data_IF_725056388287
#
_entry.id   IF_725056388287
#
_cell.length_a   1.000
_cell.length_b   1.000
_cell.length_c   1.000
_cell.angle_alpha   90.00
_cell.angle_beta   90.00
_cell.angle_gamma   90.00
#
_symmetry.space_group_name_H-M   'P 1'
#
loop_
_entity.id
_entity.type
_entity.pdbx_description
1 polymer ?
#
# COMPACT_ATOMS: atom_id res chain seq x y z
N UNK A 1 -4.70 -8.81 18.69
CA UNK A 1 -4.64 -7.40 18.32
C UNK A 1 -4.48 -6.59 19.45
N UNK A 2 -3.41 -5.66 20.13
CA UNK A 2 -3.11 -4.87 20.89
C UNK A 2 -3.93 -3.52 21.03
N UNK A 3 -4.39 -3.53 22.28
CA UNK A 3 -5.10 -2.40 22.25
C UNK A 3 -5.09 -0.95 23.01
N UNK A 4 -3.61 -0.70 22.95
CA UNK A 4 -3.02 0.13 23.20
C UNK A 4 -2.68 1.25 21.98
N UNK A 5 -3.03 2.53 21.66
CA UNK A 5 -2.65 3.53 20.46
C UNK A 5 -0.83 3.27 20.09
N UNK A 6 -0.89 2.21 19.49
CA UNK A 6 0.89 1.97 18.81
C UNK A 6 1.04 2.55 17.80
N UNK A 7 0.33 3.62 17.15
CA UNK A 7 0.75 4.11 16.15
C UNK A 7 1.70 5.67 15.83
N UNK A 8 2.38 5.17 14.98
CA UNK A 8 3.67 6.34 14.52
C UNK A 8 2.62 8.06 14.66
N UNK A 9 2.00 8.04 14.39
CA UNK A 9 0.86 9.47 14.33
C UNK A 9 0.00 9.25 15.69
N UNK A 10 0.14 10.84 16.33
CA UNK A 10 -0.89 10.95 17.18
C UNK A 10 -2.12 10.88 16.49
N UNK A 11 -3.09 10.62 17.91
CA UNK A 11 -4.72 9.96 17.66
C UNK A 11 -5.35 11.33 17.72
N UNK A 12 -6.54 11.22 16.31
CA UNK A 12 -7.23 12.66 16.79
C UNK A 12 -7.85 12.69 17.75
N UNK A 13 -8.81 13.87 17.75
CA UNK A 13 -9.87 14.02 18.38
C UNK A 13 -11.17 14.31 17.61
N UNK A 14 -11.00 14.39 16.67
CA UNK A 14 -12.21 14.53 15.77
C UNK A 14 -13.05 13.26 15.23
N UNK A 15 -11.68 11.47 15.51
CA UNK A 15 -12.41 10.75 14.76
C UNK A 15 -12.36 9.60 15.53
N UNK A 16 -13.69 8.53 16.05
CA UNK A 16 -13.60 7.47 16.76
C UNK A 16 -12.44 6.39 16.07
N UNK A 17 -12.45 5.68 16.89
CA UNK A 17 -11.22 4.53 16.40
C UNK A 17 -11.48 2.89 16.99
N UNK A 18 -11.97 1.84 15.78
CA UNK A 18 -11.67 0.84 16.48
C UNK A 18 -10.64 -0.44 16.11
N UNK A 19 -10.75 -1.55 16.31
CA UNK A 19 -10.10 -2.37 15.35
C UNK A 19 -10.67 -3.37 15.68
N UNK A 20 -10.78 -4.20 13.99
CA UNK A 20 -11.66 -4.94 13.44
C UNK A 20 -10.64 -6.16 12.39
N UNK A 21 -11.47 -7.43 12.93
CA UNK A 21 -11.02 -8.08 11.54
C UNK A 21 -11.91 -8.81 10.57
N UNK A 22 -11.69 -8.99 9.46
CA UNK A 22 -11.79 -9.82 8.61
C UNK A 22 -11.53 -10.79 7.62
N UNK A 23 -12.02 -11.80 7.19
CA UNK A 23 -11.81 -12.68 6.17
C UNK A 23 -11.43 -12.07 4.52
N UNK A 24 -10.26 -12.82 3.95
CA UNK A 24 -10.26 -12.53 2.51
C UNK A 24 -11.12 -14.12 2.33
N UNK A 25 -11.20 -14.29 0.82
CA UNK A 25 -11.43 -15.61 0.11
C UNK A 25 -10.42 -17.13 -0.16
N UNK A 26 -9.33 -16.30 0.77
CA UNK A 26 -8.07 -18.09 0.72
C UNK A 26 -8.67 -18.21 2.75
N UNK A 27 -9.08 -17.26 2.84
CA UNK A 27 -9.63 -17.80 4.60
C UNK A 27 -8.22 -17.52 5.40
N UNK A 28 -8.06 -16.48 5.29
CA UNK A 28 -6.58 -15.46 5.41
C UNK A 28 -7.34 -14.14 6.71
N UNK A 29 -7.28 -14.23 7.81
CA UNK A 29 -8.05 -13.10 8.72
C UNK A 29 -6.90 -12.20 8.66
N UNK A 30 -7.40 -10.99 8.40
CA UNK A 30 -6.99 -9.62 8.09
C UNK A 30 -7.34 -8.30 9.58
N UNK A 31 -6.07 -8.23 10.01
CA UNK A 31 -6.46 -6.92 11.09
C UNK A 31 -6.15 -5.91 10.13
N UNK A 32 -7.55 -4.67 10.99
CA UNK A 32 -7.69 -3.43 10.21
C UNK A 32 -8.18 -2.41 11.42
N UNK A 33 -7.52 -1.41 11.60
CA UNK A 33 -8.71 -0.19 12.19
C UNK A 33 -9.64 0.65 11.40
N UNK A 34 -10.33 0.70 11.91
CA UNK A 34 -11.54 1.75 11.69
C UNK A 34 -11.63 3.07 12.01
N UNK A 35 -11.81 4.28 11.50
CA UNK A 35 -11.76 5.47 11.43
C UNK A 35 -12.99 5.91 11.21
N UNK A 36 -13.30 6.86 12.05
CA UNK A 36 -14.96 7.33 11.80
C UNK A 36 -15.11 8.76 12.45
N UNK A 37 -15.57 9.72 11.72
CA UNK A 37 -15.77 11.07 12.08
C UNK A 37 -16.26 11.04 13.32
N UNK A 38 -16.28 11.18 14.42
CA UNK A 38 -17.58 11.85 15.69
C UNK A 38 -18.20 12.22 15.42
N UNK A 39 -19.54 11.88 15.57
CA UNK A 39 -20.93 12.84 15.53
C UNK A 39 -21.39 12.36 13.91
N UNK A 40 -20.91 11.45 13.43
CA UNK A 40 -21.25 10.95 12.36
C UNK A 40 -23.04 10.52 11.98
N UNK A 41 -23.82 11.04 11.10
CA UNK A 41 -25.20 10.74 11.09
C UNK A 41 -25.54 9.96 9.77
N UNK A 42 -25.97 8.66 10.06
CA UNK A 42 -26.50 8.23 8.69
C UNK A 42 -25.49 7.17 7.89
N UNK A 43 -25.68 6.80 6.55
CA UNK A 43 -24.21 5.99 6.13
C UNK A 43 -23.61 6.99 5.40
N UNK A 44 -22.43 6.03 5.34
CA UNK A 44 -21.40 7.26 5.25
C UNK A 44 -20.83 6.45 3.56
N UNK A 45 -20.16 7.26 2.74
CA UNK A 45 -18.96 7.22 1.71
C UNK A 45 -17.90 6.22 2.51
N UNK A 46 -17.55 4.97 2.42
CA UNK A 46 -16.16 4.52 2.94
C UNK A 46 -14.54 4.32 2.01
N UNK A 47 -13.60 3.99 2.79
CA UNK A 47 -12.34 4.13 1.98
C UNK A 47 -11.62 2.48 2.95
N UNK A 48 -10.99 1.77 1.81
CA UNK A 48 -9.74 0.95 2.56
C UNK A 48 -8.46 1.43 1.97
N UNK A 49 -7.79 1.45 2.73
CA UNK A 49 -6.56 2.35 2.80
C UNK A 49 -4.98 1.01 3.24
N UNK A 50 -4.51 0.99 2.43
CA UNK A 50 -3.35 0.37 2.49
C UNK A 50 -2.21 0.61 2.15
N UNK A 51 -0.69 0.23 2.60
CA UNK A 51 0.56 0.46 2.11
C UNK A 51 1.36 1.54 3.29
N UNK A 52 2.52 1.93 2.95
CA UNK A 52 3.66 1.27 2.01
C UNK A 52 4.00 0.00 2.06
N UNK A 53 4.60 -0.49 1.15
CA UNK A 53 4.79 -1.94 0.98
C UNK A 53 6.09 -2.12 1.71
N UNK A 54 5.63 -3.26 2.91
CA UNK A 54 6.46 -3.12 3.91
C UNK A 54 6.32 -2.37 5.29
N UNK A 55 5.21 -1.68 4.72
CA UNK A 55 4.50 -1.24 6.46
C UNK A 55 3.50 -1.81 6.73
N UNK A 56 2.93 -1.50 8.29
CA UNK A 56 1.91 -2.15 9.01
C UNK A 56 0.60 -0.62 8.99
N UNK A 57 -0.28 -1.00 9.44
CA UNK A 57 -1.71 -0.09 9.77
C UNK A 57 -1.47 1.19 10.79
N UNK A 58 -0.30 0.84 11.50
CA UNK A 58 0.08 1.74 12.69
C UNK A 58 0.99 2.79 11.87
N UNK A 59 1.37 2.80 10.59
CA UNK A 59 2.42 3.81 9.99
C UNK A 59 1.33 4.56 9.05
N UNK A 60 1.66 4.78 7.26
CA UNK A 60 1.08 5.45 6.85
C UNK A 60 -0.04 5.71 6.07
N UNK A 61 -0.44 4.18 5.96
CA UNK A 61 -2.25 3.84 6.15
C UNK A 61 -3.40 4.20 7.32
N UNK A 62 -2.72 4.25 8.19
CA UNK A 62 -3.71 4.81 9.21
C UNK A 62 -3.85 6.04 9.23
N UNK A 63 -2.65 6.47 9.11
CA UNK A 63 -2.63 8.34 8.85
C UNK A 63 -3.65 8.39 7.88
N UNK A 64 -3.72 8.01 7.26
CA UNK A 64 -4.34 8.42 5.61
C UNK A 64 -6.03 8.01 6.17
N UNK A 65 -6.00 6.72 6.44
CA UNK A 65 -7.31 6.61 6.91
C UNK A 65 -8.31 7.39 7.95
N UNK A 66 -7.21 8.15 8.95
CA UNK A 66 -7.29 8.86 9.86
C UNK A 66 -8.03 10.45 9.61
N UNK A 67 -7.06 10.93 8.62
CA UNK A 67 -7.14 12.07 7.92
C UNK A 67 -8.39 11.95 6.94
N UNK A 68 -8.70 10.92 6.23
CA UNK A 68 -10.41 10.78 5.15
C UNK A 68 -11.27 10.89 6.24
N UNK A 69 -10.84 9.99 7.91
CA UNK A 69 -12.24 10.37 8.30
C UNK A 69 -12.59 11.35 9.12
N UNK A 70 -11.16 12.54 9.08
CA UNK A 70 -11.47 13.38 9.56
C UNK A 70 -12.46 14.96 8.76
N UNK A 71 -12.25 14.38 7.49
CA UNK A 71 -12.78 14.56 6.58
C UNK A 71 -14.39 14.11 5.93
N UNK A 72 -14.62 13.03 6.66
CA UNK A 72 -16.15 13.03 6.26
C UNK A 72 -16.39 11.73 6.02
N UNK A 73 -15.32 10.28 5.68
CA UNK A 73 -15.08 9.06 5.17
C UNK A 73 -15.13 8.09 6.23
N UNK A 74 -16.19 7.26 6.12
CA UNK A 74 -15.54 5.99 6.95
C UNK A 74 -14.18 5.47 6.46
N UNK A 75 -13.56 5.09 7.05
CA UNK A 75 -12.11 4.97 6.53
C UNK A 75 -11.53 3.72 7.34
N UNK A 76 -11.13 2.58 6.63
CA UNK A 76 -10.10 1.48 7.32
C UNK A 76 -8.71 1.11 7.01
N UNK A 77 -7.85 1.26 7.90
CA UNK A 77 -6.57 0.76 7.24
C UNK A 77 -6.02 -0.84 7.70
N UNK A 78 -5.98 -1.03 6.98
CA UNK A 78 -5.40 -2.78 7.16
C UNK A 78 -4.08 -3.39 6.77
N UNK A 79 -3.73 -3.86 7.59
CA UNK A 79 -2.15 -5.08 7.49
C UNK A 79 -2.83 -6.10 5.90
N UNK A 80 -1.92 -5.87 5.27
CA UNK A 80 -2.58 -7.24 4.09
C UNK A 80 -1.89 -8.55 5.03
N UNK A 81 -2.43 -9.55 4.29
CA UNK A 81 -2.22 -10.77 4.61
C UNK A 81 -0.45 -11.32 4.99
N UNK A 82 -0.40 -11.79 5.41
CA UNK A 82 0.91 -12.47 5.95
C UNK A 82 1.59 -11.20 6.72
N UNK A 83 1.17 -10.14 6.64
CA UNK A 83 2.24 -9.37 7.67
C UNK A 83 1.35 -8.33 8.45
N UNK A 84 2.55 -7.89 9.86
CA UNK A 84 1.37 -7.16 10.65
C UNK A 84 0.54 -8.23 11.94
N UNK A 85 -0.48 -7.25 11.89
CA UNK A 85 -1.49 -8.27 12.88
C UNK A 85 -2.08 -9.21 12.27
N UNK A 86 -2.47 -8.96 10.80
CA UNK A 86 -3.08 -9.99 9.74
C UNK A 86 -2.00 -11.61 9.78
N UNK A 87 -3.26 -12.33 9.72
CA UNK A 87 -2.84 -14.21 9.27
C UNK A 87 -2.14 -14.41 8.22
N UNK A 88 -1.48 -15.55 7.90
CA UNK A 88 -0.63 -16.36 6.91
C UNK A 88 0.72 -16.66 6.98
N UNK A 89 1.24 -17.82 6.46
CA UNK A 89 2.71 -18.47 6.83
C UNK A 89 2.85 -18.20 4.94
N UNK A 90 4.30 -18.70 5.23
CA UNK A 90 5.39 -17.57 5.58
C UNK A 90 5.26 -16.24 6.06
N UNK A 91 5.41 -15.94 7.26
CA UNK A 91 4.91 -14.28 7.36
C UNK A 91 5.83 -13.67 6.73
N UNK A 92 5.70 -12.38 6.32
CA UNK A 92 6.21 -11.56 5.35
C UNK A 92 6.72 -11.53 3.90
N UNK A 93 5.42 -12.86 3.57
CA UNK A 93 5.41 -13.53 2.14
C UNK A 93 4.45 -12.31 1.51
N UNK A 94 4.60 -12.00 -0.19
CA UNK A 94 4.27 -11.16 -0.60
C UNK A 94 3.49 -12.11 -1.99
N UNK A 95 2.03 -12.39 -2.52
CA UNK A 95 1.49 -12.98 -3.65
C UNK A 95 0.72 -11.82 -4.44
N UNK A 96 0.74 -11.27 -5.26
CA UNK A 96 0.19 -10.68 -5.83
C UNK A 96 -1.32 -10.66 -6.00
N UNK A 97 -2.00 -12.08 -6.38
CA UNK A 97 -3.12 -12.35 -6.52
C UNK A 97 -3.72 -12.52 -4.64
N UNK A 98 -3.19 -12.74 -3.90
CA UNK A 98 -3.76 -12.81 -2.35
C UNK A 98 -3.91 -11.37 -2.06
N UNK A 99 -2.76 -10.56 -2.19
CA UNK A 99 -2.83 -9.26 -2.02
C UNK A 99 -3.99 -8.23 -2.46
N UNK A 100 -3.95 -8.40 -3.88
CA UNK A 100 -5.18 -7.98 -4.98
C UNK A 100 -6.51 -8.30 -4.03
N UNK A 101 -6.54 -9.14 -3.67
CA UNK A 101 -7.80 -10.40 -2.94
C UNK A 101 -8.18 -8.95 -1.79
N UNK A 102 -6.72 -8.76 -0.78
CA UNK A 102 -7.09 -8.14 0.44
C UNK A 102 -7.73 -6.84 0.09
N UNK A 103 -7.75 -6.25 -0.93
CA UNK A 103 -8.33 -4.78 -0.79
C UNK A 103 -10.17 -5.77 -1.11
N UNK A 104 -10.17 -6.88 -2.11
CA UNK A 104 -11.25 -7.05 -2.59
C UNK A 104 -12.29 -7.45 -0.91
N UNK A 105 -11.39 -8.01 0.00
CA UNK A 105 -12.21 -8.86 1.14
C UNK A 105 -12.35 -7.12 1.72
N UNK A 106 -11.27 -6.29 2.23
CA UNK A 106 -11.78 -4.86 2.58
C UNK A 106 -13.27 -4.36 1.98
N UNK A 107 -13.55 -4.38 0.92
CA UNK A 107 -14.61 -3.97 0.03
C UNK A 107 -15.55 -5.06 0.65
N UNK A 108 -15.68 -6.41 0.58
CA UNK A 108 -16.88 -6.69 1.25
C UNK A 108 -17.25 -6.94 2.45
N UNK A 109 -15.96 -6.43 3.61
CA UNK A 109 -16.35 -6.15 5.10
C UNK A 109 -17.15 -4.54 4.90
N UNK A 110 -16.41 -3.70 4.37
CA UNK A 110 -17.17 -2.09 4.17
C UNK A 110 -18.50 -2.30 3.77
N UNK A 111 -18.54 -2.93 2.58
CA UNK A 111 -20.42 -3.19 1.80
C UNK A 111 -21.44 -3.67 2.91
N UNK A 112 -20.94 -4.46 3.83
CA UNK A 112 -21.66 -5.35 5.07
C UNK A 112 -21.64 -4.44 6.01
N UNK A 113 -21.29 -3.40 5.92
CA UNK A 113 -21.46 -2.55 7.35
C UNK A 113 -22.65 -1.52 7.24
N UNK A 114 -23.29 -1.48 8.76
CA UNK A 114 -24.66 -0.84 8.56
C UNK A 114 -24.57 0.57 8.65
N UNK A 115 -23.51 1.76 8.68
CA UNK A 115 -22.70 2.80 8.60
C UNK A 115 -22.15 3.01 7.13
N UNK A 116 -22.12 2.50 6.64
CA UNK A 116 -21.52 2.11 5.20
C UNK A 116 -22.68 2.39 3.90
N UNK A 117 -22.51 3.01 3.22
CA UNK A 117 -23.40 3.24 1.96
C UNK A 117 -22.69 2.27 0.80
N UNK A 118 -22.69 1.14 0.83
CA UNK A 118 -22.58 0.18 -0.07
C UNK A 118 -22.10 0.48 -1.43
N UNK A 119 -22.44 1.11 -2.04
CA UNK A 119 -22.36 1.82 -3.53
C UNK A 119 -21.49 3.24 -3.70
N UNK A 120 -21.04 3.35 -2.25
CA UNK A 120 -19.85 4.54 -2.22
C UNK A 120 -18.96 4.18 -1.98
N UNK A 121 -17.98 3.18 -2.37
CA UNK A 121 -16.79 2.66 -1.34
C UNK A 121 -15.42 3.41 -2.39
N UNK A 122 -14.67 3.43 -2.08
CA UNK A 122 -13.22 3.95 -2.38
C UNK A 122 -11.91 3.20 -1.86
N UNK A 123 -10.94 3.09 -2.84
CA UNK A 123 -9.58 2.65 -1.72
C UNK A 123 -8.34 3.53 -2.28
N UNK A 124 -7.71 3.43 -1.15
CA UNK A 124 -6.31 4.37 -1.04
C UNK A 124 -5.18 3.03 -1.22
N UNK A 125 -4.36 3.04 -2.40
CA UNK A 125 -2.60 2.13 -2.21
C UNK A 125 -1.53 2.88 -1.98
N UNK A 126 -1.08 3.44 -1.26
CA UNK A 126 0.19 3.72 -0.77
C UNK A 126 1.28 2.83 -1.44
N UNK A 127 2.74 3.72 -2.02
CA UNK A 127 3.87 2.90 -2.86
C UNK A 127 3.43 1.72 -3.32
N UNK A 128 4.43 0.58 -3.36
CA UNK A 128 3.42 -0.48 -3.58
C UNK A 128 2.14 -1.10 -3.90
N UNK A 129 1.64 -0.56 -2.84
CA UNK A 129 -0.18 -0.90 -2.58
C UNK A 129 -0.41 0.00 -3.48
N UNK A 130 0.06 1.12 -3.99
CA UNK A 130 -0.73 2.03 -5.36
C UNK A 130 -0.64 1.00 -6.23
N UNK A 131 0.49 0.77 -6.80
CA UNK A 131 -0.17 -0.66 -7.94
C UNK A 131 -0.89 -1.82 -7.37
N UNK A 132 -1.05 -2.43 -6.74
CA UNK A 132 -2.12 -3.33 -6.09
C UNK A 132 -3.27 -2.35 -6.17
N UNK A 133 -3.64 -1.66 -5.24
CA UNK A 133 -5.13 -0.85 -5.90
C UNK A 133 -5.84 -0.57 -6.97
N UNK A 134 -4.96 -0.15 -8.02
CA UNK A 134 -4.97 -0.12 -9.27
C UNK A 134 -5.63 -1.74 -9.97
N UNK A 135 -4.71 -2.16 -9.18
CA UNK A 135 -5.02 -3.84 -9.76
C UNK A 135 -5.95 -4.30 -9.03
N UNK A 136 -6.49 -3.96 -8.00
CA UNK A 136 -8.15 -4.43 -7.32
C UNK A 136 -9.39 -3.75 -7.75
N UNK A 137 -8.75 -2.65 -8.29
CA UNK A 137 -10.16 -1.38 -9.00
C UNK A 137 -10.15 -1.97 -10.45
N UNK A 138 -9.66 -2.75 -11.17
CA UNK A 138 -9.34 -3.45 -12.48
C UNK A 138 -10.72 -4.57 -12.39
N UNK A 139 -9.99 -5.69 -11.08
CA UNK A 139 -10.95 -6.70 -10.98
C UNK A 139 -12.28 -6.17 -10.32
N UNK A 140 -12.23 -5.42 -9.82
CA UNK A 140 -13.62 -5.12 -8.98
C UNK A 140 -14.31 -3.79 -8.90
N UNK A 141 -15.10 -4.14 -9.76
CA UNK A 141 -16.46 -2.89 -10.24
C UNK A 141 -17.00 -2.29 -9.31
N UNK A 142 -17.13 -3.01 -8.02
CA UNK A 142 -17.56 -1.92 -6.68
C UNK A 142 -16.52 -1.40 -5.88
N UNK A 143 -15.23 -1.04 -6.87
CA UNK A 143 -14.49 0.25 -6.18
C UNK A 143 -14.83 1.14 -7.20
N UNK A 144 -15.40 2.46 -6.75
CA UNK A 144 -15.88 3.12 -7.24
C UNK A 144 -15.28 4.57 -7.80
N UNK A 145 -14.05 4.45 -6.94
CA UNK A 145 -12.91 5.70 -6.90
C UNK A 145 -11.66 4.78 -6.25
N UNK A 146 -10.42 5.29 -6.84
CA UNK A 146 -9.23 4.74 -6.38
C UNK A 146 -7.89 5.83 -6.51
N UNK A 147 -7.18 5.86 -4.97
CA UNK A 147 -6.68 6.66 -5.12
C UNK A 147 -5.05 5.68 -5.11
N UNK A 148 -3.90 6.44 -6.30
CA UNK A 148 -2.84 5.75 -6.02
C UNK A 148 -1.55 6.63 -5.47
N UNK A 149 -1.64 6.86 -4.24
CA UNK A 149 -0.28 7.52 -3.79
C UNK A 149 1.01 6.92 -3.89
N UNK A 150 1.86 7.52 -4.09
CA UNK A 150 3.44 7.54 -4.24
C UNK A 150 3.39 6.27 -4.82
N UNK A 151 3.01 5.89 -5.69
CA UNK A 151 3.12 4.29 -6.47
C UNK A 151 3.95 3.90 -7.22
N UNK A 152 4.68 2.37 -6.61
CA UNK A 152 4.91 1.83 -7.30
C UNK A 152 4.53 0.59 -8.23
N UNK A 153 5.26 0.28 -9.19
CA UNK A 153 4.60 -0.92 -9.81
C UNK A 153 5.77 -2.04 -9.66
N UNK A 154 5.25 -2.88 -8.74
CA UNK A 154 6.33 -3.74 -7.92
C UNK A 154 6.66 -4.90 -8.56
N UNK A 155 5.78 -5.46 -9.66
CA UNK A 155 6.30 -6.44 -10.75
C UNK A 155 7.33 -5.72 -11.81
N UNK A 156 7.24 -4.71 -12.07
CA UNK A 156 8.19 -3.87 -13.00
C UNK A 156 9.78 -3.91 -12.47
N UNK A 157 9.53 -3.38 -11.52
CA UNK A 157 10.29 -2.65 -10.31
C UNK A 157 11.39 -4.25 -10.09
N UNK A 158 10.66 -5.26 -9.76
CA UNK A 158 11.01 -6.75 -10.03
C UNK A 158 11.91 -7.24 -10.94
N UNK A 159 11.31 -7.07 -12.28
CA UNK A 159 11.11 -8.01 -13.27
C UNK A 159 12.52 -6.73 -14.01
N UNK A 160 12.81 -5.99 -14.16
CA UNK A 160 13.27 -4.67 -15.11
C UNK A 160 14.30 -3.35 -13.88
N UNK A 161 14.38 -3.64 -12.72
CA UNK A 161 15.18 -2.82 -12.21
C UNK A 161 14.43 -1.74 -11.85
N UNK A 162 15.17 -0.27 -11.11
CA UNK A 162 14.77 0.95 -11.45
C UNK A 162 15.11 1.63 -12.86
N UNK A 163 14.18 2.76 -13.42
CA UNK A 163 14.27 2.64 -14.44
C UNK A 163 14.34 1.88 -15.59
N UNK A 164 14.30 0.72 -15.42
CA UNK A 164 13.86 -0.53 -16.35
C UNK A 164 15.21 -0.56 -17.10
N UNK A 165 16.87 -0.37 -16.11
CA UNK A 165 17.55 -0.76 -16.72
C UNK A 165 18.40 -2.54 -16.66
N UNK A 166 17.63 -2.80 -15.99
CA UNK A 166 17.97 -4.56 -15.92
C UNK A 166 17.36 -4.82 -16.92
N UNK A 167 18.24 -6.42 -17.04
CA UNK A 167 18.33 -6.73 -18.30
C UNK A 167 17.26 -8.10 -18.43
N UNK A 168 17.38 -8.82 -19.32
CA UNK A 168 17.00 -10.29 -19.38
C UNK A 168 17.38 -11.05 -18.71
N UNK A 169 18.60 -11.45 -18.94
CA UNK A 169 19.99 -12.23 -18.85
C UNK A 169 20.02 -12.00 -17.13
N UNK A 170 20.22 -10.89 -16.14
CA UNK A 170 19.97 -10.26 -15.23
C UNK A 170 19.14 -11.13 -14.15
N UNK A 171 17.45 -10.67 -15.11
CA UNK A 171 16.65 -11.17 -13.99
C UNK A 171 16.45 -12.46 -13.96
N UNK A 172 17.16 -13.70 -15.46
CA UNK A 172 17.22 -14.78 -15.36
C UNK A 172 18.34 -15.27 -14.41
N UNK A 173 19.26 -14.63 -13.90
CA UNK A 173 20.10 -15.06 -13.13
C UNK A 173 19.76 -15.30 -11.59
N UNK A 174 19.44 -13.97 -11.18
CA UNK A 174 18.25 -13.74 -10.26
C UNK A 174 17.08 -14.98 -10.17
N UNK A 175 16.34 -15.36 -10.72
CA UNK A 175 16.26 -16.56 -11.03
C UNK A 175 16.11 -17.85 -10.43
N UNK A 176 17.49 -18.05 -10.81
CA UNK A 176 18.56 -19.23 -10.56
C UNK A 176 19.11 -19.24 -9.05
N UNK A 177 19.24 -18.07 -8.82
CA UNK A 177 19.72 -17.80 -7.78
C UNK A 177 18.32 -18.43 -6.60
N UNK A 178 17.33 -17.85 -6.52
CA UNK A 178 15.72 -17.76 -5.72
C UNK A 178 15.88 -19.53 -6.09
N UNK A 179 15.76 -19.99 -7.12
CA UNK A 179 15.84 -21.62 -7.26
C UNK A 179 16.67 -22.33 -6.59
N UNK A 180 17.79 -21.90 -6.47
CA UNK A 180 19.17 -22.48 -5.52
C UNK A 180 18.58 -22.39 -3.66
N UNK A 181 18.58 -21.21 -3.80
CA UNK A 181 17.77 -20.56 -2.18
C UNK A 181 16.38 -21.76 -2.09
N UNK A 182 15.62 -22.01 -2.89
CA UNK A 182 14.11 -22.75 -2.66
C UNK A 182 14.53 -24.21 -2.29
N UNK A 183 15.74 -24.78 -3.06
CA UNK A 183 16.29 -26.43 -3.06
C UNK A 183 16.86 -26.09 -1.60
N UNK A 184 17.60 -25.34 -1.36
CA UNK A 184 18.11 -25.33 0.22
C UNK A 184 16.84 -25.15 1.45
N UNK A 185 16.15 -24.17 1.41
CA UNK A 185 15.33 -23.61 2.48
C UNK A 185 14.16 -25.47 2.83
N UNK A 186 14.25 -26.12 0.92
CA UNK A 186 13.53 -27.26 1.47
C UNK A 186 13.92 -28.25 2.26
N UNK A 187 15.81 -28.06 2.26
CA UNK A 187 16.06 -29.35 3.02
C UNK A 187 16.00 -29.17 4.56
N UNK A 188 16.65 -27.53 4.79
CA UNK A 188 16.63 -27.22 5.89
C UNK A 188 15.82 -26.50 6.66
N UNK A 189 14.73 -26.49 5.98
CA UNK A 189 13.53 -25.81 6.73
C UNK A 189 13.74 -24.85 7.02
N UNK A 190 15.11 -23.71 6.73
CA UNK A 190 15.13 -22.55 7.32
C UNK A 190 14.57 -21.70 5.73
N UNK A 191 13.90 -20.37 6.40
CA UNK A 191 13.80 -19.21 5.55
C UNK A 191 14.35 -18.38 5.35
N UNK A 192 14.27 -17.78 4.26
CA UNK A 192 15.80 -16.13 3.99
C UNK A 192 14.94 -15.19 3.70
N UNK A 193 14.81 -14.28 4.64
CA UNK A 193 14.74 -12.55 3.94
C UNK A 193 15.84 -11.84 4.01
N UNK A 194 15.43 -10.60 2.88
CA UNK A 194 15.78 -9.79 2.22
C UNK A 194 16.87 -8.84 3.02
N UNK A 195 16.08 -8.67 3.85
CA UNK A 195 16.85 -7.64 5.30
C UNK A 195 16.07 -6.19 5.08
N UNK A 196 15.67 -5.14 6.50
CA UNK A 196 14.67 -4.32 6.12
C UNK A 196 15.74 -3.25 5.03
N UNK A 197 14.95 -2.47 5.93
CA UNK A 197 16.03 -1.10 5.28
C UNK A 197 17.02 -0.66 6.37
N UNK A 198 18.59 0.06 5.61
CA UNK A 198 19.67 0.27 6.56
C UNK A 198 19.26 0.99 7.70
N UNK A 199 19.83 0.59 8.89
CA UNK A 199 20.15 1.56 9.74
C UNK A 199 20.68 3.09 9.39
N UNK A 200 19.85 4.27 10.40
CA UNK A 200 20.70 5.74 9.78
C UNK A 200 22.09 5.42 10.18
N UNK A 201 22.37 4.64 10.94
CA UNK A 201 24.28 4.98 11.74
C UNK A 201 24.82 3.82 10.80
N UNK A 202 24.46 3.32 9.75
CA UNK A 202 25.40 2.34 8.95
C UNK A 202 25.34 2.50 7.37
N UNK A 203 24.15 4.14 7.21
CA UNK A 203 24.40 4.64 5.92
C UNK A 203 26.00 5.37 5.56
N UNK A 204 26.33 4.78 4.25
CA UNK A 204 28.12 5.38 3.84
C UNK A 204 27.66 6.44 3.56
N UNK A 205 26.43 7.27 3.14
CA UNK A 205 26.16 8.71 2.42
C UNK A 205 26.50 8.38 0.88
N UNK A 206 26.73 6.91 0.53
CA UNK A 206 26.54 6.97 -0.91
C UNK A 206 25.31 6.03 -2.04
N UNK A 207 24.52 5.40 -0.74
CA UNK A 207 23.48 5.18 -1.02
C UNK A 207 22.58 6.33 -2.03
N UNK A 208 21.75 5.53 -2.72
CA UNK A 208 20.81 6.79 -3.84
C UNK A 208 20.03 7.21 -2.66
N UNK A 209 19.45 8.43 -3.20
CA UNK A 209 18.80 9.63 -1.99
C UNK A 209 17.87 8.77 -1.61
N UNK A 210 16.96 8.07 -2.68
CA UNK A 210 16.01 7.02 -2.34
C UNK A 210 15.79 6.04 -0.78
N UNK A 211 16.75 5.66 -0.75
CA UNK A 211 17.38 4.75 0.11
C UNK A 211 17.57 5.16 1.64
N UNK A 212 18.28 6.23 1.53
CA UNK A 212 18.46 7.43 2.89
C UNK A 212 17.06 7.90 3.04
N UNK A 213 16.52 8.33 2.31
CA UNK A 213 14.97 8.67 2.53
C UNK A 213 14.01 7.24 3.48
N UNK A 214 14.07 6.08 2.95
CA UNK A 214 13.30 5.22 3.34
C UNK A 214 13.98 4.83 4.94
N UNK A 215 15.72 4.61 4.93
CA UNK A 215 15.98 4.64 6.36
C UNK A 215 15.43 5.69 7.09
N UNK A 216 15.60 6.83 6.89
CA UNK A 216 15.42 8.32 7.56
C UNK A 216 13.59 7.83 8.21
N UNK A 217 12.92 6.95 7.28
CA UNK A 217 11.42 6.81 7.83
C UNK A 217 11.33 5.60 8.56
N UNK A 218 11.95 4.32 8.07
CA UNK A 218 11.54 3.14 8.64
C UNK A 218 12.31 2.82 10.04
N UNK A 219 13.44 3.63 10.12
CA UNK A 219 14.34 3.26 11.15
C UNK A 219 14.77 4.26 12.01
N UNK A 220 13.96 5.39 12.23
CA UNK A 220 13.55 6.66 13.42
C UNK A 220 12.29 6.48 13.68
N UNK A 221 11.80 6.80 14.89
CA UNK A 221 10.84 7.42 15.27
C UNK A 221 9.87 8.14 14.49
N UNK A 222 10.10 8.64 13.29
CA UNK A 222 9.25 9.17 11.86
C UNK A 222 8.30 8.16 11.52
N UNK A 223 9.04 6.94 11.56
CA UNK A 223 7.87 5.80 11.05
C UNK A 223 7.96 4.57 11.28
N UNK A 224 9.35 4.22 12.71
CA UNK A 224 9.63 3.12 13.18
C UNK A 224 8.54 2.24 13.54
N UNK A 225 7.97 1.06 13.09
CA UNK A 225 7.09 0.28 13.87
C UNK A 225 7.64 -1.20 14.26
N UNK A 226 7.48 -2.16 15.47
CA UNK A 226 7.87 -3.39 15.99
C UNK A 226 6.92 -4.34 14.73
N UNK A 227 6.40 -4.16 14.09
CA UNK A 227 5.47 -5.11 13.34
C UNK A 227 5.68 -4.75 11.59
N UNK A 228 6.87 -3.66 11.23
CA UNK A 228 6.71 -3.39 9.91
C UNK A 228 7.72 -3.91 9.35
N UNK A 229 7.75 -4.91 8.00
CA UNK A 229 8.65 -5.97 7.58
C UNK A 229 9.97 -4.81 7.25
N UNK A 230 9.62 -3.24 6.46
CA UNK A 230 10.63 -2.67 6.42
C UNK A 230 11.47 -2.08 7.26
N UNK A 231 11.10 -2.02 8.60
CA UNK A 231 11.36 -1.76 9.96
C UNK A 231 12.54 -2.84 10.27
N UNK A 232 12.03 -3.83 10.05
CA UNK A 232 12.65 -4.99 10.75
C UNK A 232 13.52 -5.73 9.50
N UNK A 233 13.50 -7.08 9.45
CA UNK A 233 14.16 -8.08 8.94
C UNK A 233 13.59 -8.20 7.02
N UNK A 234 12.82 -7.63 6.66
CA UNK A 234 12.65 -7.59 5.66
C UNK A 234 11.77 -8.93 4.94
N UNK A 235 11.10 -8.66 3.58
CA UNK A 235 10.68 -9.78 2.90
C UNK A 235 10.93 -11.27 2.59
N UNK A 236 10.47 -12.28 2.24
CA UNK A 236 11.03 -13.28 2.46
C UNK A 236 11.12 -13.77 0.68
N UNK A 237 12.79 -13.66 0.37
CA UNK A 237 13.14 -13.87 -1.02
C UNK A 237 12.45 -14.33 -1.76
N UNK A 238 11.57 -15.79 -1.26
CA UNK A 238 10.61 -16.44 -2.06
C UNK A 238 9.77 -15.65 -2.60
N UNK A 239 9.44 -14.22 -2.13
CA UNK A 239 8.19 -13.59 -2.82
C UNK A 239 8.83 -13.16 -4.04
N UNK A 240 10.33 -12.78 -4.64
CA UNK A 240 10.39 -12.03 -5.37
C UNK A 240 10.55 -12.61 -7.02
N UNK A 241 10.29 -13.99 -6.78
CA UNK A 241 9.64 -14.76 -8.06
C UNK A 241 8.44 -14.45 -8.62
N UNK A 242 7.39 -14.33 -7.80
CA UNK A 242 6.23 -13.89 -8.10
C UNK A 242 5.99 -12.43 -8.29
N UNK A 243 7.40 -11.46 -8.30
CA UNK A 243 6.85 -10.13 -8.69
C UNK A 243 7.32 -9.79 -9.61
N UNK A 244 9.05 -11.07 -10.40
CA UNK A 244 9.43 -11.01 -11.76
C UNK A 244 8.81 -11.65 -12.73
N UNK A 245 7.52 -12.17 -12.42
CA UNK A 245 6.33 -13.19 -13.39
C UNK A 245 4.97 -12.28 -13.34
N UNK A 246 5.06 -11.52 -12.52
CA UNK A 246 3.80 -10.92 -12.53
C UNK A 246 3.57 -9.16 -13.14
N UNK A 247 2.22 -8.89 -13.83
CA UNK A 247 1.87 -7.89 -14.66
C UNK A 247 0.63 -7.20 -14.02
N UNK A 248 0.92 -5.71 -13.03
CA UNK A 248 0.09 -5.07 -12.86
C UNK A 248 -0.73 -4.46 -13.76
N UNK A 249 -2.17 -4.30 -13.67
CA UNK A 249 -3.23 -4.09 -15.10
C UNK A 249 -2.77 -4.73 -16.30
N UNK A 250 -2.98 -5.63 -16.16
CA UNK A 250 -2.61 -6.26 -17.32
C UNK A 250 -4.09 -6.20 -18.69
N UNK A 251 -5.16 -5.67 -17.93
CA UNK A 251 -5.88 -4.74 -18.63
C UNK A 251 -6.43 -3.61 -18.40
N UNK A 252 -5.69 -2.38 -18.54
CA UNK A 252 -5.97 -1.30 -17.84
C UNK A 252 -6.97 -0.50 -18.48
N UNK A 253 -7.75 -1.22 -19.74
CA UNK A 253 -8.94 -0.52 -20.35
C UNK A 253 -10.16 -1.16 -19.54
N UNK A 254 -10.03 -2.41 -18.32
CA UNK A 254 -11.23 -2.31 -17.75
C UNK A 254 -10.78 -1.43 -16.19
N UNK A 255 -10.23 -0.49 -16.05
CA UNK A 255 -10.18 -0.28 -15.48
C UNK A 255 -11.43 1.76 -15.43
N UNK A 256 -12.45 1.09 -15.39
CA UNK A 256 -13.46 2.32 -15.83
C UNK A 256 -13.94 3.01 -14.86
N UNK A 257 -13.86 2.89 -13.41
CA UNK A 257 -13.76 3.85 -12.51
C UNK A 257 -12.77 4.96 -11.89
N UNK A 258 -13.06 5.96 -11.39
CA UNK A 258 -12.18 6.54 -11.04
C UNK A 258 -11.17 6.50 -10.70
N UNK A 259 -9.80 7.36 -11.06
CA UNK A 259 -8.72 7.41 -10.59
C UNK A 259 -8.08 8.26 -10.24
N UNK A 260 -7.18 8.67 -9.34
CA UNK A 260 -6.53 9.98 -8.50
C UNK A 260 -5.09 9.20 -8.71
N UNK A 261 -4.04 9.45 -9.44
CA UNK A 261 -2.58 9.27 -9.12
C UNK A 261 -2.23 10.30 -8.35
N UNK A 262 -1.21 10.52 -7.24
CA UNK A 262 -0.70 11.46 -6.57
C UNK A 262 0.82 10.98 -6.40
N UNK A 263 1.86 11.99 -6.68
CA UNK A 263 3.38 11.70 -6.82
C UNK A 263 3.95 12.86 -6.31
N UNK A 264 5.59 13.00 -5.78
CA UNK A 264 5.84 13.87 -5.31
C UNK A 264 7.26 14.27 -6.51
N UNK A 265 7.49 15.61 -6.83
CA UNK A 265 8.27 16.06 -7.92
C UNK A 265 9.30 14.99 -7.67
N UNK A 266 10.03 15.10 -6.77
CA UNK A 266 11.49 14.32 -6.84
C UNK A 266 11.47 13.32 -6.21
N UNK A 267 9.64 12.37 -6.55
CA UNK A 267 10.01 10.90 -5.78
C UNK A 267 10.61 9.90 -7.17
N UNK A 268 11.70 9.30 -6.62
CA UNK A 268 12.68 8.55 -7.92
C UNK A 268 11.40 7.40 -8.18
N UNK A 269 9.97 7.02 -7.63
CA UNK A 269 9.16 6.63 -8.39
C UNK A 269 7.95 7.06 -9.04
N UNK A 270 8.39 8.36 -9.06
CA UNK A 270 7.16 9.26 -9.99
C UNK A 270 7.23 8.96 -11.67
N UNK A 271 7.82 8.43 -12.49
CA UNK A 271 7.82 7.95 -13.55
C UNK A 271 6.71 6.06 -13.99
N UNK A 272 6.93 5.66 -13.03
CA UNK A 272 5.31 4.87 -12.69
C UNK A 272 4.32 5.00 -12.75
N UNK A 273 4.28 6.46 -11.58
CA UNK A 273 2.78 6.67 -11.91
C UNK A 273 2.65 7.76 -13.48
N UNK A 274 3.13 8.01 -13.64
CA UNK A 274 2.91 8.61 -15.21
C UNK A 274 2.98 8.11 -16.00
N UNK A 275 3.62 6.81 -16.11
CA UNK A 275 3.48 5.44 -17.70
C UNK A 275 2.02 5.12 -17.15
N UNK A 276 1.67 4.65 -15.70
CA UNK A 276 0.69 4.18 -15.53
C UNK A 276 -0.38 5.05 -15.87
N UNK A 277 -0.41 5.78 -15.83
CA UNK A 277 -1.64 7.33 -16.17
C UNK A 277 -1.61 7.55 -17.48
N UNK A 278 -0.80 7.43 -18.17
CA UNK A 278 -1.03 6.82 -19.89
C UNK A 278 -1.58 6.14 -20.69
N UNK A 279 -1.77 5.17 -19.37
CA UNK A 279 -1.85 3.81 -20.01
C UNK A 279 -4.00 3.67 -19.83
N UNK A 280 -4.42 4.64 -18.81
CA UNK A 280 -5.77 4.92 -18.04
C UNK A 280 -6.55 5.27 -19.64
N UNK A 281 -7.86 4.94 -19.43
CA UNK A 281 -8.85 5.84 -20.47
C UNK A 281 -9.83 6.36 -19.90
N UNK A 282 -10.53 7.39 -20.25
CA UNK A 282 -11.41 7.77 -19.83
C UNK A 282 -11.26 9.40 -19.41
N UNK A 283 -12.24 10.52 -19.10
CA UNK A 283 -11.84 11.74 -18.21
C UNK A 283 -12.15 11.95 -16.77
N UNK A 284 -12.31 10.70 -16.13
CA UNK A 284 -12.18 10.31 -14.63
C UNK A 284 -11.28 9.93 -14.17
N UNK A 285 -9.53 10.50 -14.59
CA UNK A 285 -8.68 9.85 -14.25
C UNK A 285 -7.50 11.45 -14.39
N UNK A 286 -6.97 11.12 -12.78
CA UNK A 286 -6.45 12.61 -12.74
C UNK A 286 -4.79 12.34 -12.34
N UNK A 287 -3.85 13.25 -12.15
CA UNK A 287 -2.58 12.96 -12.06
C UNK A 287 -2.17 14.24 -11.70
N UNK A 288 -1.69 14.36 -10.04
CA UNK A 288 -1.00 15.06 -9.03
C UNK A 288 0.77 15.08 -9.35
N UNK A 289 1.04 15.98 -9.47
CA UNK A 289 2.86 15.83 -9.10
C UNK A 289 2.47 16.97 -7.73
N UNK A 290 3.25 16.53 -6.87
CA UNK A 290 2.90 17.54 -5.74
C UNK A 290 4.70 18.04 -5.22
N UNK A 291 4.93 19.67 -5.42
CA UNK A 291 6.01 20.93 -5.85
C UNK A 291 6.95 20.08 -4.59
N UNK A 292 8.01 20.20 -4.81
CA UNK A 292 9.40 19.52 -4.05
C UNK A 292 9.10 18.55 -3.01
N UNK A 293 8.08 17.69 -3.19
CA UNK A 293 7.99 16.82 -2.48
C UNK A 293 8.48 15.22 -3.02
N UNK A 294 9.40 14.31 -1.74
CA UNK A 294 9.85 13.14 -2.03
C UNK A 294 9.10 11.76 -2.20
N UNK A 295 9.33 10.89 -2.22
CA UNK A 295 8.86 9.63 -2.29
C UNK A 295 8.19 9.47 -0.99
N UNK A 296 8.72 9.64 -0.03
CA UNK A 296 8.38 9.29 1.52
C UNK A 296 7.96 10.52 2.57
N UNK A 297 7.61 11.62 1.63
CA UNK A 297 7.00 12.70 2.26
C UNK A 297 5.58 12.70 2.09
N UNK A 298 5.15 11.82 1.08
CA UNK A 298 3.83 11.30 0.82
C UNK A 298 3.52 10.37 1.78
N UNK A 299 4.26 9.61 2.62
CA UNK A 299 3.92 8.95 3.97
C UNK A 299 3.22 9.53 4.96
N UNK A 300 3.78 10.75 5.60
CA UNK A 300 3.75 11.37 6.98
C UNK A 300 3.49 12.95 7.07
N UNK A 301 3.73 13.46 5.56
CA UNK A 301 4.37 15.19 5.83
C UNK A 301 2.82 15.39 5.56
N UNK A 302 1.77 16.12 6.70
CA UNK A 302 0.58 16.68 6.43
C UNK A 302 0.23 17.49 5.33
N UNK A 303 1.77 18.15 5.68
CA UNK A 303 1.86 19.37 4.63
C UNK A 303 1.64 19.74 2.90
N UNK A 304 2.21 18.17 2.94
CA UNK A 304 2.45 18.02 1.63
C UNK A 304 1.60 17.15 0.80
N UNK A 305 0.89 16.16 1.34
CA UNK A 305 -0.18 15.40 1.50
C UNK A 305 -1.28 15.93 1.18
N UNK A 306 -1.46 16.23 -0.16
CA UNK A 306 -2.82 16.55 -0.34
C UNK A 306 -4.05 16.34 -0.08
N UNK A 307 -4.39 16.18 1.32
CA UNK A 307 -5.24 15.37 1.40
C UNK A 307 -6.75 16.09 1.47
N UNK A 308 -6.94 17.25 1.06
CA UNK A 308 -8.20 17.92 0.62
C UNK A 308 -8.73 17.74 -0.56
N UNK A 309 -7.21 17.69 -1.57
CA UNK A 309 -7.64 17.29 -3.13
C UNK A 309 -8.75 15.77 -3.55
N UNK A 310 -7.68 14.95 -2.51
CA UNK A 310 -8.12 13.95 -2.36
C UNK A 310 -9.96 13.05 -1.67
N UNK A 311 -9.89 14.27 -0.44
CA UNK A 311 -11.25 13.99 0.02
C UNK A 311 -12.15 14.92 -1.74
N UNK A 312 -11.71 15.66 -2.41
CA UNK A 312 -12.57 16.44 -3.16
C UNK A 312 -12.72 15.44 -4.21
N UNK A 313 -11.85 14.94 -4.46
CA UNK A 313 -11.63 13.32 -5.33
C UNK A 313 -12.64 12.55 -5.05
N UNK A 314 -13.01 11.92 -3.60
CA UNK A 314 -13.78 11.15 -3.39
C UNK A 314 -15.24 11.75 -3.60
N UNK A 315 -15.05 12.59 -2.93
CA UNK A 315 -16.23 13.69 -2.85
C UNK A 315 -17.39 13.34 -4.24
N UNK A 316 -16.51 13.44 -5.58
CA UNK A 316 -16.93 13.50 -6.20
C UNK A 316 -17.18 12.35 -7.01
N UNK A 317 -16.41 11.13 -6.96
CA UNK A 317 -16.82 10.16 -7.44
C UNK A 317 -17.84 8.71 -6.48
N UNK A 318 -17.50 9.33 -4.99
CA UNK A 318 -18.31 8.35 -4.26
C UNK A 318 -19.88 8.98 -4.09
N UNK A 319 -20.43 9.11 -5.11
CA UNK A 319 -22.15 10.14 -4.76
C UNK A 319 -22.97 8.57 -5.04
#
# INVERSE_FOLDING_TARGET
>A
MTQEWDKVFAKSEKVEHEKVSFHNHFGLELAADVYKPKHAQGRLAAVAVCGPFGAVKEQSSGLYAQALAERGFLAIAFDPSFTGESSGQPRDMFSLDINTEDFQAAVDYLSNRPDVEANRIGIVGICGWGGIALNAAAADPRIKATVASTMYDMPRVGAWGYFDQGTADERYKAKEQIAALRTKEYTTGLKQRAGGCIPVDQLTGKEPDFVQQYSAYYKTKRGYHQRSVNSNGGWMLQAQTGWMNNNILAHPEDLRNAVLIVHGEKAHSRYMGEDTFKKLKGDNKQLIIVDGATHTDLYDQMDKIPFDRIAAFFNKYLK
#
